data_IF_965433126051
#
_entry.id   IF_965433126051
#
_cell.length_a   1.000
_cell.length_b   1.000
_cell.length_c   1.000
_cell.angle_alpha   90.00
_cell.angle_beta   90.00
_cell.angle_gamma   90.00
#
_symmetry.space_group_name_H-M   'P 1'
#
loop_
_entity.id
_entity.type
_entity.pdbx_description
1 polymer ?
#
# COMPACT_ATOMS: atom_id res chain seq x y z
N UNK A 1 -14.27 4.36 8.06
CA UNK A 1 -13.52 3.32 7.76
C UNK A 1 -12.13 3.33 8.52
N UNK A 2 -11.23 4.06 7.86
CA UNK A 2 -10.02 4.40 8.61
C UNK A 2 -10.62 4.50 9.97
N UNK A 3 -11.12 5.55 10.29
CA UNK A 3 -11.88 5.50 12.01
C UNK A 3 -11.41 3.89 12.99
N UNK A 4 -12.30 3.07 12.67
CA UNK A 4 -12.61 1.90 12.37
C UNK A 4 -11.36 1.49 13.11
N UNK A 5 -10.55 1.26 11.74
CA UNK A 5 -9.27 0.65 11.65
C UNK A 5 -8.08 1.46 12.58
N UNK A 6 -7.99 2.73 12.63
CA UNK A 6 -7.62 3.19 13.84
C UNK A 6 -7.69 2.48 15.61
N UNK A 7 -9.08 2.76 15.79
CA UNK A 7 -9.55 2.86 16.72
C UNK A 7 -9.37 1.18 17.61
N UNK A 8 -9.65 0.19 16.18
CA UNK A 8 -9.29 -0.96 17.23
C UNK A 8 -7.61 -1.62 16.83
N UNK A 9 -6.81 -0.96 16.32
CA UNK A 9 -5.25 -0.77 16.37
C UNK A 9 -4.74 -1.17 17.28
N UNK A 10 -3.57 -1.83 17.58
CA UNK A 10 -2.94 -1.96 18.69
C UNK A 10 -2.08 -0.39 18.99
N UNK A 11 -1.88 0.82 18.41
CA UNK A 11 -1.29 1.91 18.55
C UNK A 11 -2.87 3.27 18.29
N UNK A 12 -4.10 2.99 18.75
CA UNK A 12 -4.66 3.76 18.47
C UNK A 12 -4.27 5.36 18.61
N UNK A 13 -5.02 6.52 17.53
CA UNK A 13 -4.50 8.02 17.26
C UNK A 13 -3.57 8.19 16.84
N UNK A 14 -1.76 6.71 16.47
CA UNK A 14 -1.11 7.27 15.72
C UNK A 14 -0.82 6.51 14.47
N UNK A 15 0.24 6.84 14.00
CA UNK A 15 0.15 6.25 12.21
C UNK A 15 -0.71 6.44 11.28
N UNK A 16 -2.26 7.43 11.88
CA UNK A 16 -3.25 7.62 11.01
C UNK A 16 -2.60 7.16 9.33
N UNK A 17 -1.44 7.97 8.73
CA UNK A 17 -1.25 8.48 7.56
C UNK A 17 -0.60 6.80 7.25
N UNK A 18 -0.18 6.30 7.78
CA UNK A 18 0.71 5.01 7.40
C UNK A 18 -0.41 3.58 7.48
N UNK A 19 -1.60 3.75 8.08
CA UNK A 19 -2.87 3.11 8.31
C UNK A 19 -3.84 3.08 7.03
N UNK A 20 -3.51 4.34 6.46
CA UNK A 20 -4.23 4.64 5.21
C UNK A 20 -3.54 4.31 3.79
N UNK A 21 -2.16 3.72 4.10
CA UNK A 21 -1.10 2.96 3.07
C UNK A 21 -1.08 1.83 3.31
N UNK A 22 -0.08 1.36 4.31
CA UNK A 22 0.48 0.00 4.18
C UNK A 22 -0.26 -1.33 4.24
N UNK A 23 0.40 -1.62 3.78
CA UNK A 23 -0.21 -3.33 3.69
C UNK A 23 -0.92 -4.51 4.67
N UNK A 24 -0.46 -3.85 5.77
CA UNK A 24 -0.47 -4.34 7.16
C UNK A 24 -2.40 -3.81 7.84
N UNK A 25 -2.40 -2.58 6.97
CA UNK A 25 -3.95 -1.72 7.27
C UNK A 25 -4.97 -2.00 6.16
N UNK A 26 -4.32 -1.91 4.59
CA UNK A 26 -5.63 -1.77 3.69
C UNK A 26 -6.35 -3.06 3.82
N UNK A 27 -6.21 -4.09 4.45
CA UNK A 27 -6.97 -5.68 3.85
C UNK A 27 -8.00 -5.27 5.81
N UNK A 28 -7.93 -4.43 6.66
CA UNK A 28 -8.58 -4.28 7.43
C UNK A 28 -9.52 -3.19 7.19
N UNK A 29 -9.01 -2.23 6.08
CA UNK A 29 -10.18 -1.04 5.42
C UNK A 29 -10.99 -2.07 4.72
N UNK A 30 -10.51 -2.87 3.73
CA UNK A 30 -11.18 -3.46 2.92
C UNK A 30 -12.37 -4.33 3.64
N UNK A 31 -11.88 -5.14 4.85
CA UNK A 31 -12.86 -6.06 5.59
C UNK A 31 -13.89 -4.95 6.20
N UNK A 32 -13.33 -3.92 7.10
CA UNK A 32 -14.45 -3.20 7.52
C UNK A 32 -15.44 -2.78 6.25
N UNK A 33 -15.28 -2.48 5.25
CA UNK A 33 -16.38 -1.92 3.97
C UNK A 33 -17.29 -3.18 3.60
N UNK A 34 -16.36 -4.79 3.23
CA UNK A 34 -17.37 -5.74 3.17
C UNK A 34 -18.28 -5.84 4.40
N UNK A 35 -18.04 -6.13 5.65
CA UNK A 35 -18.82 -5.92 6.50
C UNK A 35 -19.72 -4.80 6.95
N UNK A 36 -19.60 -3.55 6.21
CA UNK A 36 -20.67 -3.07 6.22
C UNK A 36 -21.81 -2.97 4.81
N UNK A 37 -21.06 -3.72 3.79
CA UNK A 37 -22.25 -3.72 2.56
C UNK A 37 -22.72 -5.02 2.72
N UNK A 38 -22.68 -5.99 3.63
CA UNK A 38 -23.18 -7.19 4.37
C UNK A 38 -24.48 -6.68 4.87
N UNK A 39 -23.72 -6.14 5.92
CA UNK A 39 -25.10 -5.49 6.88
C UNK A 39 -26.15 -5.04 6.41
N UNK A 40 -25.97 -4.52 4.66
CA UNK A 40 -27.04 -3.36 4.18
C UNK A 40 -27.34 -4.15 3.45
N UNK A 41 -27.20 -5.91 2.81
CA UNK A 41 -27.75 -6.63 1.89
C UNK A 41 -27.23 -6.65 0.70
N UNK A 42 -25.81 -5.86 0.65
CA UNK A 42 -25.09 -5.96 -0.92
C UNK A 42 -24.32 -7.03 -1.40
N UNK A 43 -23.55 -7.51 -0.19
CA UNK A 43 -22.87 -8.65 0.01
C UNK A 43 -23.21 -9.88 0.27
N UNK A 44 -22.85 -11.41 0.09
CA UNK A 44 -22.91 -12.48 0.87
C UNK A 44 -24.72 -12.78 1.24
N UNK A 45 -25.27 -11.84 0.67
CA UNK A 45 -26.35 -12.62 0.59
C UNK A 45 -27.34 -11.58 2.13
N UNK A 46 -26.31 -10.65 2.69
CA UNK A 46 -26.48 -10.25 3.94
C UNK A 46 -26.23 -11.36 5.18
N UNK A 47 -25.45 -11.97 4.64
CA UNK A 47 -25.34 -12.98 6.30
C UNK A 47 -23.43 -12.73 6.24
N UNK A 48 -23.12 -11.99 7.55
CA UNK A 48 -21.89 -12.01 8.18
C UNK A 48 -20.90 -13.49 8.67
N UNK A 49 -20.84 -13.42 7.93
CA UNK A 49 -19.89 -14.86 8.33
C UNK A 49 -18.58 -14.59 9.13
N UNK A 50 -17.80 -16.00 9.98
CA UNK A 50 -17.36 -15.97 11.56
C UNK A 50 -16.14 -15.22 10.72
N UNK A 51 -15.77 -16.00 9.34
CA UNK A 51 -14.50 -15.37 8.63
C UNK A 51 -14.47 -13.93 8.41
N UNK A 52 -15.35 -13.39 7.82
CA UNK A 52 -15.75 -11.83 7.48
C UNK A 52 -15.33 -11.05 9.06
N UNK A 53 -15.54 -11.80 10.21
CA UNK A 53 -15.11 -10.87 11.40
C UNK A 53 -13.91 -11.01 11.82
N UNK A 54 -13.16 -12.28 11.57
CA UNK A 54 -11.51 -12.27 11.81
C UNK A 54 -10.94 -11.40 11.07
N UNK A 55 -10.44 -10.88 12.32
CA UNK A 55 -9.15 -9.17 11.69
C UNK A 55 -8.19 -10.02 11.13
N UNK A 56 -7.35 -9.34 9.89
CA UNK A 56 -6.10 -9.94 8.99
C UNK A 56 -6.38 -10.70 8.21
N UNK A 57 -7.55 -10.87 8.16
CA UNK A 57 -7.89 -12.17 7.20
C UNK A 57 -7.99 -11.48 5.67
N UNK A 58 -7.79 -10.43 5.50
CA UNK A 58 -7.19 -9.94 4.34
C UNK A 58 -5.68 -9.43 4.34
N UNK A 59 -5.43 -10.50 3.99
CA UNK A 59 -3.41 -9.95 3.79
C UNK A 59 -3.36 -9.50 2.51
N UNK A 60 -1.90 -8.57 2.40
CA UNK A 60 -1.28 -7.75 1.22
C UNK A 60 -0.98 -9.09 0.02
N UNK A 61 -1.18 -10.48 0.03
CA UNK A 61 -1.20 -10.78 -1.09
C UNK A 61 -2.42 -11.47 -1.72
N UNK A 62 -3.80 -11.47 -0.72
CA UNK A 62 -5.05 -11.33 -1.12
C UNK A 62 -5.36 -10.52 -1.88
N UNK A 63 -5.09 -9.07 -1.21
CA UNK A 63 -5.33 -7.43 -2.26
C UNK A 63 -4.80 -7.49 -4.02
N UNK A 64 -3.48 -8.17 -3.69
CA UNK A 64 -2.53 -8.12 -4.71
C UNK A 64 -3.18 -9.11 -5.75
N UNK A 65 -3.54 -10.22 -5.38
CA UNK A 65 -4.42 -11.50 -6.45
C UNK A 65 -5.73 -11.21 -6.99
N UNK A 66 -6.70 -10.62 -6.18
CA UNK A 66 -7.54 -9.98 -6.41
C UNK A 66 -7.99 -9.06 -7.46
N UNK A 67 -6.58 -7.66 -7.51
CA UNK A 67 -6.60 -6.98 -8.55
C UNK A 67 -6.07 -7.35 -9.60
N UNK A 68 -5.57 -8.54 -9.99
CA UNK A 68 -4.58 -8.92 -11.07
C UNK A 68 -5.35 -8.74 -12.07
N UNK A 69 -4.87 -8.23 -13.06
CA UNK A 69 -5.35 -7.70 -14.72
C UNK A 69 -5.44 -9.53 -15.48
N UNK A 70 -4.70 -10.32 -15.24
CA UNK A 70 -4.65 -11.58 -15.84
C UNK A 70 -5.67 -12.60 -15.16
N UNK A 71 -6.36 -12.33 -13.68
CA UNK A 71 -7.04 -12.73 -13.30
C UNK A 71 -8.99 -13.10 -13.89
N UNK A 72 -9.44 -13.93 -14.36
CA UNK A 72 -11.10 -13.86 -14.58
C UNK A 72 -11.39 -14.12 -12.97
N UNK A 73 -12.81 -13.64 -13.13
CA UNK A 73 -13.55 -13.32 -12.09
C UNK A 73 -14.12 -14.64 -11.31
N UNK A 74 -13.91 -15.41 -12.27
CA UNK A 74 -13.90 -16.84 -11.55
C UNK A 74 -12.80 -17.26 -10.69
N UNK A 75 -11.32 -16.77 -10.58
CA UNK A 75 -10.15 -16.98 -9.90
C UNK A 75 -10.32 -16.34 -8.70
N UNK A 76 -10.48 -15.05 -8.64
CA UNK A 76 -11.55 -14.11 -7.76
C UNK A 76 -12.27 -14.58 -6.60
N UNK A 77 -13.59 -15.44 -7.16
CA UNK A 77 -14.42 -16.27 -6.27
C UNK A 77 -13.83 -17.57 -5.96
N UNK A 78 -12.85 -17.92 -6.69
CA UNK A 78 -11.86 -19.56 -5.63
C UNK A 78 -11.20 -18.85 -4.52
N UNK A 79 -10.50 -17.08 -4.74
CA UNK A 79 -9.70 -17.02 -3.50
C UNK A 79 -10.72 -16.68 -2.08
N UNK A 80 -11.76 -15.62 -2.71
CA UNK A 80 -12.84 -15.63 -1.85
C UNK A 80 -13.08 -16.95 -0.82
N UNK A 81 -13.50 -18.26 -1.40
CA UNK A 81 -13.99 -19.53 -1.11
C UNK A 81 -12.44 -20.09 -0.25
N UNK A 82 -11.88 -19.95 -0.95
CA UNK A 82 -10.68 -20.22 0.40
C UNK A 82 -10.61 -19.41 1.72
N UNK A 83 -10.58 -18.24 1.58
CA UNK A 83 -10.59 -17.55 2.82
C UNK A 83 -11.89 -18.02 3.38
N UNK A 84 -12.75 -18.86 3.04
CA UNK A 84 -13.93 -18.95 3.91
C UNK A 84 -14.92 -18.28 3.26
N UNK A 85 -15.02 -17.43 2.38
CA UNK A 85 -16.00 -16.33 2.37
C UNK A 85 -16.96 -17.42 0.96
N UNK A 86 -18.56 -17.40 1.65
CA UNK A 86 -19.29 -17.99 0.17
C UNK A 86 -19.85 -16.82 -0.75
N UNK A 87 -18.98 -16.67 -1.60
CA UNK A 87 -19.20 -15.42 -2.84
C UNK A 87 -19.82 -16.00 -3.98
N UNK A 88 -20.31 -15.19 -4.36
CA UNK A 88 -21.34 -15.33 -5.75
C UNK A 88 -20.21 -14.64 -6.99
N UNK A 89 -20.61 -14.45 -7.97
CA UNK A 89 -19.38 -13.89 -9.38
C UNK A 89 -19.62 -12.42 -9.07
N UNK A 90 -21.28 -11.85 -8.50
CA UNK A 90 -21.62 -10.34 -8.13
C UNK A 90 -20.88 -10.04 -7.25
N UNK A 91 -20.93 -10.76 -6.17
CA UNK A 91 -20.24 -10.41 -4.69
C UNK A 91 -18.51 -10.14 -5.21
N UNK A 92 -17.89 -11.00 -6.08
CA UNK A 92 -16.66 -11.08 -6.84
C UNK A 92 -16.40 -9.31 -6.90
N UNK A 93 -16.95 -9.61 -8.11
CA UNK A 93 -17.12 -8.14 -8.81
C UNK A 93 -16.88 -7.06 -7.89
N UNK A 94 -18.35 -6.76 -6.80
CA UNK A 94 -17.96 -5.90 -5.71
C UNK A 94 -16.92 -5.70 -5.29
N UNK A 95 -15.98 -6.84 -4.72
CA UNK A 95 -15.02 -7.27 -3.43
C UNK A 95 -14.02 -6.45 -4.46
N UNK A 96 -13.66 -7.03 -6.08
CA UNK A 96 -12.71 -6.37 -6.42
C UNK A 96 -12.51 -5.07 -6.44
N UNK A 97 -13.65 -4.82 -6.76
CA UNK A 97 -13.91 -2.70 -6.80
C UNK A 97 -13.61 -2.37 -5.35
N UNK A 98 -14.25 -2.75 -3.95
CA UNK A 98 -13.62 -2.50 -3.21
C UNK A 98 -11.81 -2.74 -2.90
N UNK A 99 -11.34 -3.09 -2.99
CA UNK A 99 -10.03 -3.62 -3.09
C UNK A 99 -9.47 -2.52 -4.12
N UNK A 100 -9.96 -2.10 -5.27
CA UNK A 100 -9.51 -1.11 -5.87
C UNK A 100 -8.96 0.04 -5.66
N UNK A 101 -10.64 0.57 -4.79
CA UNK A 101 -10.49 1.74 -4.74
C UNK A 101 -9.87 1.68 -3.13
N UNK A 102 -9.69 1.09 -2.00
CA UNK A 102 -8.76 1.19 -1.62
C UNK A 102 -7.41 1.67 -1.72
N UNK A 103 -6.56 0.54 -2.48
CA UNK A 103 -5.13 0.29 -2.56
C UNK A 103 -4.95 1.56 -3.45
N UNK A 104 -6.21 1.97 -4.82
CA UNK A 104 -5.47 3.16 -5.46
C UNK A 104 -5.68 4.53 -4.84
N UNK A 105 -6.47 4.54 -3.71
CA UNK A 105 -6.10 6.01 -2.70
C UNK A 105 -4.71 5.76 -2.12
N UNK A 106 -4.62 4.59 -1.59
CA UNK A 106 -3.31 4.22 -0.91
C UNK A 106 -2.03 5.09 -1.71
N UNK A 107 -2.18 4.47 -2.94
CA UNK A 107 -1.02 4.68 -3.92
C UNK A 107 -1.13 6.48 -4.13
N UNK A 108 -2.43 7.06 -4.22
CA UNK A 108 -2.10 8.43 -4.40
C UNK A 108 -2.11 8.86 -2.87
N UNK A 109 -2.13 8.95 -2.35
CA UNK A 109 -1.89 9.42 -0.97
C UNK A 109 -0.65 8.87 -0.63
N UNK A 110 0.52 7.69 -1.02
CA UNK A 110 1.67 7.60 -0.96
C UNK A 110 2.43 8.90 -2.03
N UNK A 111 1.75 8.61 -3.45
CA UNK A 111 2.17 9.70 -3.88
C UNK A 111 1.94 11.06 -3.85
N UNK A 112 1.41 11.32 -3.00
CA UNK A 112 1.19 13.14 -2.33
C UNK A 112 2.35 13.41 -1.54
N UNK A 113 2.59 12.46 -0.48
CA UNK A 113 3.73 12.31 0.33
C UNK A 113 5.56 12.59 -0.21
N UNK A 114 5.44 11.73 -1.58
CA UNK A 114 6.46 11.96 -1.81
C UNK A 114 6.57 12.61 -2.78
N UNK A 115 5.37 13.01 -3.33
CA UNK A 115 5.57 14.76 -4.26
C UNK A 115 6.30 15.95 -3.36
N UNK A 116 5.85 15.98 -1.95
CA UNK A 116 6.06 16.79 -1.33
C UNK A 116 7.48 17.17 -0.85
N UNK A 117 8.44 15.60 -0.62
CA UNK A 117 9.49 15.13 -0.36
C UNK A 117 10.54 15.64 -1.57
N UNK A 118 10.32 15.21 -2.50
CA UNK A 118 11.25 15.72 -4.06
C UNK A 118 11.07 17.01 -4.42
N UNK A 119 9.71 17.70 -4.26
CA UNK A 119 9.97 19.46 -4.42
C UNK A 119 10.14 19.69 -3.42
N UNK A 120 10.48 19.33 -2.57
CA UNK A 120 11.00 20.65 -1.43
C UNK A 120 12.48 20.43 -1.40
N UNK A 121 13.18 19.25 -1.89
CA UNK A 121 14.40 18.97 -1.84
C UNK A 121 14.94 19.51 -3.27
N UNK A 122 13.95 19.77 -4.49
CA UNK A 122 14.27 20.88 -5.42
C UNK A 122 14.44 22.58 -5.28
N UNK A 123 13.24 22.71 -4.35
CA UNK A 123 13.40 23.94 -3.68
C UNK A 123 14.55 24.46 -2.65
N UNK A 124 14.40 23.56 -1.65
CA UNK A 124 15.96 23.92 -1.01
C UNK A 124 17.39 23.92 -1.81
N UNK A 125 17.10 23.25 -3.18
CA UNK A 125 18.43 23.39 -3.53
C UNK A 125 18.50 24.79 -4.93
N UNK A 126 16.97 25.29 -4.88
CA UNK A 126 17.39 26.65 -5.74
C UNK A 126 17.18 25.79 -7.51
N UNK A 127 16.26 24.88 -7.49
CA UNK A 127 17.00 24.23 -8.65
C UNK A 127 15.22 24.52 -9.55
N UNK A 128 15.19 24.56 -11.19
CA UNK A 128 14.13 25.22 -11.47
C UNK A 128 13.65 23.77 -11.72
N UNK A 129 14.36 22.48 -12.00
CA UNK A 129 14.11 20.73 -12.41
C UNK A 129 14.79 20.34 -11.43
N UNK A 130 14.50 18.78 -10.88
CA UNK A 130 15.10 18.10 -10.15
C UNK A 130 15.15 16.66 -10.90
N UNK A 131 16.24 16.12 -11.11
CA UNK A 131 16.21 14.62 -11.48
C UNK A 131 16.80 13.79 -9.86
N UNK A 132 16.23 13.01 -9.71
CA UNK A 132 16.02 12.25 -8.48
C UNK A 132 15.80 10.84 -8.51
N UNK A 133 16.57 10.33 -8.09
CA UNK A 133 16.21 8.72 -7.95
C UNK A 133 15.36 8.16 -6.32
N UNK A 134 14.65 7.36 -5.96
CA UNK A 134 14.13 7.16 -5.17
C UNK A 134 14.03 5.45 -4.76
N UNK A 135 14.96 5.04 -3.68
CA UNK A 135 14.74 3.43 -3.40
C UNK A 135 13.94 3.05 -2.75
N UNK A 136 13.35 1.79 -3.30
CA UNK A 136 12.15 1.57 -2.58
C UNK A 136 11.92 0.18 -2.43
N UNK A 137 11.29 -0.21 -1.40
CA UNK A 137 11.12 -1.75 -0.86
C UNK A 137 9.71 -1.82 -0.37
N UNK A 138 9.36 -3.11 -0.03
CA UNK A 138 8.06 -3.29 0.60
C UNK A 138 7.44 -4.51 -0.54
N UNK A 139 6.42 -5.19 0.14
CA UNK A 139 5.86 -6.21 -0.26
C UNK A 139 4.87 -5.99 -1.19
N UNK A 140 3.58 -4.94 -0.57
CA UNK A 140 2.62 -3.77 -1.37
C UNK A 140 3.24 -3.23 -2.48
N UNK A 141 4.73 -2.70 -2.46
CA UNK A 141 4.96 -2.25 -3.62
C UNK A 141 5.43 -3.08 -4.54
N UNK A 142 6.09 -4.04 -4.34
CA UNK A 142 6.45 -4.85 -5.20
C UNK A 142 5.58 -5.82 -5.94
N UNK A 143 4.17 -6.13 -4.87
CA UNK A 143 3.74 -7.40 -5.60
C UNK A 143 1.84 -6.69 -5.87
N UNK A 144 1.77 -6.32 -5.85
CA UNK A 144 0.75 -5.33 -5.87
C UNK A 144 0.23 -4.39 -7.17
N UNK A 145 -0.51 -4.96 -8.38
CA UNK A 145 -0.25 -4.90 -9.97
C UNK A 145 -0.16 -3.60 -10.32
N UNK A 146 -0.92 -2.49 -9.58
CA UNK A 146 -1.49 -1.34 -10.04
C UNK A 146 -0.85 -0.31 -9.01
N UNK A 147 -0.30 -0.25 -7.84
CA UNK A 147 0.29 0.17 -6.50
C UNK A 147 1.22 1.21 -7.18
N UNK A 148 2.30 0.46 -7.74
CA UNK A 148 3.35 1.09 -8.14
C UNK A 148 2.95 2.36 -9.02
N UNK A 149 2.49 2.10 -10.26
CA UNK A 149 2.16 2.65 -11.18
C UNK A 149 1.16 3.86 -10.88
N UNK A 150 0.49 3.62 -9.89
CA UNK A 150 -0.58 4.94 -9.60
C UNK A 150 0.01 5.54 -8.46
N UNK A 151 1.28 5.06 -7.89
CA UNK A 151 1.78 6.41 -6.89
C UNK A 151 2.76 6.90 -8.11
N UNK A 152 3.53 6.67 -8.53
CA UNK A 152 4.55 7.08 -9.79
C UNK A 152 3.83 8.39 -10.86
N UNK A 153 2.61 7.76 -11.33
CA UNK A 153 1.91 8.67 -11.61
C UNK A 153 1.44 9.43 -10.84
N UNK A 154 0.98 9.62 -9.45
CA UNK A 154 0.55 10.65 -8.76
C UNK A 154 2.20 11.78 -8.84
N UNK A 155 3.18 11.25 -8.64
CA UNK A 155 4.19 12.60 -8.30
C UNK A 155 4.11 12.72 -9.25
N UNK A 156 4.79 12.29 -10.76
CA UNK A 156 4.83 12.88 -11.79
C UNK A 156 3.42 14.32 -12.27
N UNK A 157 2.08 13.93 -11.66
CA UNK A 157 1.17 15.08 -11.86
C UNK A 157 1.17 15.99 -10.45
N UNK A 158 1.76 15.70 -9.42
CA UNK A 158 2.04 16.62 -7.92
C UNK A 158 3.23 17.40 -8.28
N UNK A 159 4.47 16.80 -8.53
CA UNK A 159 5.54 17.35 -8.94
C UNK A 159 6.39 17.31 -10.08
N UNK A 160 5.87 18.09 -11.08
CA UNK A 160 5.79 18.36 -12.62
C UNK A 160 7.72 18.60 -12.72
N UNK A 161 8.00 19.17 -11.81
CA UNK A 161 9.72 19.81 -12.07
C UNK A 161 10.62 18.94 -11.54
N UNK A 162 10.21 17.64 -10.85
CA UNK A 162 11.05 16.60 -10.56
C UNK A 162 10.87 15.50 -11.55
N UNK A 163 11.65 14.93 -12.26
CA UNK A 163 12.03 13.85 -12.85
C UNK A 163 12.50 12.67 -11.92
N UNK A 164 11.56 11.86 -11.38
CA UNK A 164 11.41 11.01 -10.19
C UNK A 164 11.93 9.54 -11.02
N UNK A 165 13.09 8.92 -10.59
CA UNK A 165 13.31 7.39 -11.06
C UNK A 165 13.10 6.77 -9.88
N UNK A 166 12.21 5.49 -9.75
CA UNK A 166 11.73 5.05 -8.69
C UNK A 166 12.69 3.51 -9.07
N UNK A 167 13.74 2.77 -8.22
CA UNK A 167 14.56 2.07 -7.78
C UNK A 167 13.87 0.74 -7.05
N UNK A 168 13.98 -0.73 -7.52
CA UNK A 168 13.71 -1.48 -6.83
C UNK A 168 14.75 -1.93 -5.86
N UNK A 169 14.90 -2.18 -4.06
CA UNK A 169 15.96 -3.09 -3.74
C UNK A 169 15.36 -4.30 -3.82
N UNK A 170 16.22 -5.71 -4.46
CA UNK A 170 15.71 -7.03 -4.37
C UNK A 170 16.24 -7.20 -3.16
N UNK A 171 17.51 -6.97 -2.46
CA UNK A 171 18.32 -7.68 -1.30
C UNK A 171 17.89 -6.63 -0.21
N UNK A 172 16.71 -6.07 0.27
CA UNK A 172 16.73 -5.52 1.31
C UNK A 172 17.20 -4.25 1.75
N UNK A 173 17.40 -4.09 3.07
CA UNK A 173 18.14 -3.06 3.42
C UNK A 173 19.52 -3.12 4.05
N UNK A 174 19.91 -4.68 3.89
CA UNK A 174 21.58 -5.35 3.83
C UNK A 174 22.42 -4.10 3.90
N UNK A 175 22.72 -4.24 2.46
CA UNK A 175 23.97 -3.72 1.94
C UNK A 175 23.66 -2.19 1.93
N UNK A 176 22.63 -1.49 2.15
CA UNK A 176 22.57 -0.16 2.86
C UNK A 176 23.16 -0.08 4.21
N UNK A 177 23.04 -0.60 5.28
CA UNK A 177 23.29 -1.29 6.73
C UNK A 177 24.84 -1.24 6.78
N UNK A 178 25.42 -1.87 5.87
CA UNK A 178 27.06 -2.22 5.58
C UNK A 178 27.61 -0.86 5.17
N UNK A 179 26.68 -0.37 4.08
CA UNK A 179 27.92 0.75 3.78
C UNK A 179 27.79 2.32 4.73
N UNK A 180 26.88 2.25 5.59
CA UNK A 180 26.39 3.04 6.22
C UNK A 180 27.59 3.03 8.00
N UNK A 181 28.01 1.49 7.86
CA UNK A 181 28.91 1.18 8.78
C UNK A 181 29.96 1.02 8.28
N UNK A 182 30.37 1.08 7.06
CA UNK A 182 31.66 1.61 6.86
C UNK A 182 32.40 3.37 6.71
N UNK A 183 31.09 3.86 6.61
CA UNK A 183 31.25 5.11 6.38
C UNK A 183 31.62 5.69 8.00
N UNK A 184 30.53 5.50 8.69
CA UNK A 184 30.64 5.26 10.33
C UNK A 184 32.10 5.03 10.85
N UNK A 185 32.85 4.25 10.62
CA UNK A 185 34.23 3.78 10.46
C UNK A 185 34.95 4.39 10.11
N UNK A 186 35.14 4.81 9.08
CA UNK A 186 36.11 5.97 8.46
C UNK A 186 35.67 7.10 9.23
N UNK A 187 34.87 7.49 9.03
CA UNK A 187 34.57 8.48 9.57
C UNK A 187 34.94 9.31 11.32
N UNK A 188 35.05 8.03 11.69
CA UNK A 188 36.12 8.03 13.14
C UNK A 188 37.11 8.10 13.17
N UNK A 189 37.78 7.10 12.17
CA UNK A 189 39.34 6.92 11.91
C UNK A 189 39.89 8.46 11.46
N UNK A 190 39.14 9.32 11.21
CA UNK A 190 39.41 10.79 10.74
C UNK A 190 39.23 11.56 11.84
N UNK A 191 38.74 11.52 12.54
CA UNK A 191 38.73 12.60 13.69
C UNK A 191 39.53 12.52 15.05
N UNK A 192 40.20 11.26 14.46
CA UNK A 192 41.45 10.54 16.04
C UNK A 192 42.75 10.96 14.95
N UNK A 193 42.86 11.42 13.81
CA UNK A 193 44.34 11.81 12.96
C UNK A 193 44.33 13.44 13.07
#
# INVERSE_FOLDING_TARGET
YDKAVDEFSLNSGKQRYEKMISGMYLGEIVRNILIDFTKRGFLFRGQISETLKTRGIFETKFLSQIESDRLALLQVRTILQQLGLNSTCDDSIIVKAVCGAVSRRAAQLCGAGMAAVVDKIRENRGLEHLDVTVGVDGTLYKLHPHFSKVMHQTVKELAPKCDVTFLLSEDGSGKGAALITAVGCRLRDAEHN
#
